data_IF_217238536289
#
_entry.id   IF_217238536289
#
_cell.length_a   1.000
_cell.length_b   1.000
_cell.length_c   1.000
_cell.angle_alpha   90.00
_cell.angle_beta   90.00
_cell.angle_gamma   90.00
#
_symmetry.space_group_name_H-M   'P 1'
#
loop_
_entity.id
_entity.type
_entity.pdbx_description
1 polymer ?
#
# COMPACT_ATOMS: atom_id res chain seq x y z
N UNK A 1 -73.11 -28.14 6.16
CA UNK A 1 -72.12 -29.37 6.84
C UNK A 1 -70.31 -29.16 6.74
N UNK A 2 -70.13 -28.12 7.81
CA UNK A 2 -69.27 -28.70 9.26
C UNK A 2 -68.46 -29.80 8.47
N UNK A 3 -67.20 -28.98 9.76
CA UNK A 3 -66.28 -28.76 10.48
C UNK A 3 -65.80 -29.53 11.31
N UNK A 4 -64.41 -29.91 11.42
CA UNK A 4 -63.51 -30.04 12.72
C UNK A 4 -62.31 -29.69 12.06
N UNK A 5 -61.44 -29.47 13.01
CA UNK A 5 -60.20 -29.34 12.98
C UNK A 5 -59.57 -30.07 14.34
N UNK A 6 -58.44 -31.09 14.51
CA UNK A 6 -57.25 -30.29 15.13
C UNK A 6 -55.94 -30.74 14.46
N UNK A 7 -54.64 -29.91 14.51
CA UNK A 7 -53.52 -29.15 15.68
C UNK A 7 -52.48 -30.24 15.79
N UNK A 8 -51.26 -28.85 15.45
CA UNK A 8 -49.71 -29.22 15.90
C UNK A 8 -48.77 -30.68 15.59
N UNK A 9 -47.86 -30.19 14.44
CA UNK A 9 -46.54 -31.33 14.59
C UNK A 9 -45.36 -30.72 14.17
N UNK A 10 -44.21 -30.33 14.74
CA UNK A 10 -42.93 -29.87 14.07
C UNK A 10 -41.84 -30.60 13.61
N UNK A 11 -41.36 -30.53 12.36
CA UNK A 11 -40.00 -30.35 12.41
C UNK A 11 -39.44 -29.95 11.05
N UNK A 12 -38.41 -29.05 11.26
CA UNK A 12 -37.48 -28.70 10.06
C UNK A 12 -36.25 -29.84 9.79
N UNK A 13 -35.81 -30.45 8.43
CA UNK A 13 -34.71 -31.18 8.03
C UNK A 13 -34.41 -30.37 6.40
N UNK A 14 -33.24 -29.69 6.51
CA UNK A 14 -32.58 -28.98 5.84
C UNK A 14 -31.74 -29.94 4.46
N UNK A 15 -32.28 -30.47 3.77
CA UNK A 15 -31.65 -31.05 2.29
C UNK A 15 -30.57 -29.65 1.81
N UNK A 16 -29.21 -30.66 2.28
CA UNK A 16 -28.03 -30.41 0.98
C UNK A 16 -27.47 -31.69 0.52
N UNK A 17 -27.20 -31.47 -0.80
CA UNK A 17 -26.82 -32.54 -1.59
C UNK A 17 -25.31 -32.14 -1.87
N UNK A 18 -23.95 -32.91 -2.18
CA UNK A 18 -22.62 -33.31 -2.83
C UNK A 18 -22.49 -32.60 -3.84
N UNK A 19 -21.50 -31.10 -4.10
CA UNK A 19 -20.32 -31.12 -5.39
C UNK A 19 -19.37 -32.38 -5.70
N UNK A 20 -19.95 -32.76 -6.83
CA UNK A 20 -18.88 -33.60 -7.67
C UNK A 20 -17.82 -33.09 -8.01
N UNK A 21 -16.44 -33.44 -7.78
CA UNK A 21 -15.06 -33.00 -8.27
C UNK A 21 -14.62 -33.88 -9.72
N UNK A 22 -15.08 -33.66 -10.60
CA UNK A 22 -14.38 -34.31 -11.71
C UNK A 22 -12.98 -34.04 -11.58
N UNK A 23 -12.20 -35.15 -11.60
CA UNK A 23 -10.91 -35.37 -12.22
C UNK A 23 -10.37 -35.99 -13.30
N UNK A 24 -9.84 -35.07 -14.11
CA UNK A 24 -8.84 -35.91 -15.60
C UNK A 24 -7.48 -36.33 -14.99
N UNK A 25 -7.24 -37.40 -15.59
CA UNK A 25 -6.21 -38.18 -15.62
C UNK A 25 -5.58 -38.42 -16.99
N UNK A 26 -4.87 -38.32 -17.62
CA UNK A 26 -4.36 -38.80 -19.24
C UNK A 26 -2.42 -39.00 -18.51
N UNK A 27 -1.78 -39.85 -17.77
CA UNK A 27 -1.10 -41.04 -18.82
C UNK A 27 -0.01 -40.36 -19.79
N UNK A 28 1.26 -41.30 -18.75
CA UNK A 28 2.74 -41.03 -19.49
C UNK A 28 3.18 -42.13 -20.32
N UNK A 29 3.29 -41.70 -21.46
CA UNK A 29 4.29 -42.16 -22.46
C UNK A 29 5.91 -42.52 -22.44
N UNK A 30 6.17 -43.60 -22.56
CA UNK A 30 7.88 -43.68 -21.99
C UNK A 30 8.57 -43.56 -23.43
N UNK A 31 10.09 -42.93 -23.12
CA UNK A 31 11.02 -43.27 -23.79
C UNK A 31 12.59 -43.05 -22.76
N UNK A 32 13.22 -43.79 -22.55
CA UNK A 32 14.59 -43.84 -21.83
C UNK A 32 16.01 -43.23 -23.19
N UNK A 33 16.92 -42.52 -22.90
CA UNK A 33 17.96 -42.82 -23.19
C UNK A 33 19.11 -42.41 -21.86
N UNK A 34 20.09 -43.88 -22.41
CA UNK A 34 21.33 -43.99 -21.34
C UNK A 34 22.62 -43.00 -21.88
N UNK A 35 23.27 -42.94 -21.19
CA UNK A 35 24.92 -42.58 -21.26
C UNK A 35 26.23 -43.32 -21.86
N UNK A 36 26.80 -42.52 -22.36
CA UNK A 36 28.46 -43.46 -22.42
C UNK A 36 29.41 -43.07 -21.60
N UNK A 37 30.41 -43.93 -22.04
CA UNK A 37 31.53 -44.24 -21.06
C UNK A 37 32.66 -44.72 -22.19
N UNK A 38 33.74 -44.78 -21.88
CA UNK A 38 34.40 -44.58 -20.35
C UNK A 38 36.03 -44.21 -21.30
N UNK A 39 37.04 -43.38 -20.65
CA UNK A 39 38.42 -43.18 -21.01
C UNK A 39 38.94 -42.44 -19.53
N UNK A 40 39.91 -43.02 -18.87
CA UNK A 40 40.68 -42.60 -18.44
C UNK A 40 42.07 -42.83 -18.69
N UNK A 41 43.52 -42.55 -17.76
CA UNK A 41 43.52 -41.77 -16.79
C UNK A 41 44.79 -41.12 -15.76
N UNK A 42 44.84 -40.26 -15.37
CA UNK A 42 45.94 -40.03 -14.17
C UNK A 42 46.83 -39.12 -14.73
N UNK A 43 48.02 -38.93 -13.34
CA UNK A 43 48.10 -38.43 -12.07
C UNK A 43 47.54 -37.61 -11.05
N UNK A 44 47.95 -38.53 -10.15
CA UNK A 44 47.81 -37.61 -8.48
C UNK A 44 48.72 -36.97 -8.51
N UNK A 45 48.64 -35.32 -7.34
CA UNK A 45 49.79 -35.22 -6.17
C UNK A 45 49.39 -34.92 -5.08
N UNK A 46 48.98 -35.44 -3.72
CA UNK A 46 49.04 -34.67 -2.73
C UNK A 46 50.10 -34.98 -1.98
N UNK A 47 49.98 -33.96 -0.61
CA UNK A 47 49.81 -34.79 0.71
C UNK A 47 49.39 -32.67 1.77
N UNK A 48 48.21 -33.30 2.68
CA UNK A 48 48.05 -33.33 3.99
C UNK A 48 48.41 -32.51 4.86
N UNK A 49 47.45 -32.11 5.82
CA UNK A 49 47.13 -31.47 7.05
C UNK A 49 47.70 -32.31 8.35
N UNK A 50 47.60 -32.53 9.46
CA UNK A 50 47.16 -31.33 10.32
C UNK A 50 48.53 -30.70 11.06
N UNK A 51 47.90 -29.88 12.64
CA UNK A 51 47.18 -29.42 13.15
C UNK A 51 48.00 -28.99 14.56
N UNK A 52 47.97 -27.31 15.15
CA UNK A 52 47.09 -27.04 16.47
C UNK A 52 46.35 -26.00 16.77
N UNK A 53 45.55 -25.69 17.38
CA UNK A 53 44.80 -25.80 18.83
C UNK A 53 45.54 -24.89 19.95
N UNK A 54 44.98 -23.92 20.66
CA UNK A 54 44.66 -22.90 21.73
C UNK A 54 43.55 -22.52 21.88
N UNK A 55 42.47 -22.66 23.11
CA UNK A 55 41.79 -21.81 23.78
C UNK A 55 42.31 -20.52 24.10
N UNK A 56 41.12 -19.19 24.32
CA UNK A 56 41.18 -18.66 25.47
C UNK A 56 40.14 -17.40 25.47
N UNK A 57 39.12 -17.53 25.93
CA UNK A 57 38.58 -16.75 26.90
C UNK A 57 38.70 -15.23 26.73
N UNK A 58 36.93 -14.47 26.56
CA UNK A 58 36.88 -13.22 26.60
C UNK A 58 36.67 -12.47 28.21
N UNK A 59 37.27 -11.97 28.47
CA UNK A 59 36.01 -11.12 29.65
C UNK A 59 36.61 -9.80 30.04
N UNK A 60 35.68 -8.76 30.40
CA UNK A 60 35.25 -7.38 30.63
C UNK A 60 36.00 -6.55 31.26
N UNK A 61 36.04 -5.58 30.57
CA UNK A 61 36.78 -4.31 31.65
C UNK A 61 36.09 -2.78 30.72
N UNK A 62 36.14 -2.15 31.43
CA UNK A 62 35.51 -0.77 31.01
C UNK A 62 36.46 0.47 31.29
N UNK A 63 36.43 1.70 31.04
CA UNK A 63 36.82 3.16 30.93
C UNK A 63 38.02 3.40 30.13
N UNK A 64 37.80 4.95 29.99
CA UNK A 64 38.15 6.12 30.25
C UNK A 64 37.60 7.13 29.05
N UNK A 65 37.51 7.90 29.11
CA UNK A 65 37.07 9.07 28.41
C UNK A 65 37.99 10.52 28.47
N UNK A 66 38.93 11.04 27.63
CA UNK A 66 38.58 12.54 27.36
C UNK A 66 39.29 13.11 25.86
N UNK A 67 38.50 13.50 25.73
CA UNK A 67 38.36 15.45 25.50
C UNK A 67 39.28 16.65 24.66
N UNK A 68 38.17 17.16 24.25
CA UNK A 68 39.06 18.73 23.83
C UNK A 68 39.21 18.62 22.06
N UNK A 69 38.46 19.73 21.31
CA UNK A 69 38.31 21.19 21.56
C UNK A 69 37.39 21.37 20.52
N UNK A 70 36.20 22.22 20.42
CA UNK A 70 35.67 24.43 20.30
C UNK A 70 36.43 24.35 18.71
N UNK A 71 35.37 24.82 18.43
CA UNK A 71 34.46 26.45 18.70
C UNK A 71 33.19 26.32 17.84
N UNK A 72 32.44 27.74 18.75
CA UNK A 72 31.08 27.34 18.75
C UNK A 72 30.51 29.05 17.57
N UNK A 73 29.23 29.23 17.24
CA UNK A 73 28.49 30.19 17.88
C UNK A 73 26.76 29.87 17.23
N UNK A 74 25.64 29.76 17.78
CA UNK A 74 25.04 30.59 18.03
C UNK A 74 23.99 31.39 17.31
N UNK A 75 22.93 31.98 17.13
CA UNK A 75 21.75 32.87 17.89
C UNK A 75 20.00 32.12 18.03
N UNK A 76 19.72 31.75 19.18
CA UNK A 76 18.04 32.33 19.53
C UNK A 76 17.31 32.26 18.86
N UNK A 77 15.84 32.52 19.37
CA UNK A 77 14.96 31.91 20.36
C UNK A 77 13.24 32.28 20.00
N UNK A 78 12.62 31.63 20.82
CA UNK A 78 11.19 32.11 20.49
C UNK A 78 11.00 31.58 22.53
N UNK A 79 10.09 32.59 22.74
CA UNK A 79 9.16 31.96 23.80
C UNK A 79 7.39 31.98 23.89
N UNK A 80 6.85 31.28 24.91
CA UNK A 80 5.78 31.14 25.81
C UNK A 80 5.14 30.09 26.11
N UNK A 81 4.66 29.89 27.47
CA UNK A 81 3.78 29.83 28.59
C UNK A 81 3.85 30.16 29.50
N UNK A 82 1.94 30.47 29.95
CA UNK A 82 1.38 29.68 30.40
C UNK A 82 0.37 30.52 31.26
N UNK A 83 -0.94 29.49 30.85
CA UNK A 83 -2.23 29.26 32.04
C UNK A 83 -2.94 30.84 32.58
N UNK A 84 -4.29 30.60 32.04
CA UNK A 84 -5.38 31.08 33.09
C UNK A 84 -5.46 31.89 34.24
N UNK A 85 -6.71 33.32 34.75
CA UNK A 85 -7.76 32.79 35.13
C UNK A 85 -8.22 34.15 34.98
N UNK A 86 -10.13 33.96 34.78
CA UNK A 86 -10.88 34.95 35.58
C UNK A 86 -11.32 36.25 34.52
N UNK A 87 -12.84 36.47 34.66
CA UNK A 87 -13.34 37.73 33.93
C UNK A 87 -13.75 38.16 35.36
N UNK A 88 -14.76 39.13 35.69
CA UNK A 88 -15.81 39.74 34.65
C UNK A 88 -16.49 41.16 34.79
N UNK A 89 -16.78 41.53 33.48
CA UNK A 89 -18.20 42.65 33.29
C UNK A 89 -17.75 44.26 33.77
N UNK A 90 -17.55 45.23 32.89
CA UNK A 90 -18.69 46.50 32.54
C UNK A 90 -18.92 47.46 32.59
N UNK A 91 -19.00 48.21 32.07
CA UNK A 91 -19.75 49.97 32.00
C UNK A 91 -18.77 50.83 31.85
N UNK A 92 -19.06 51.71 30.84
CA UNK A 92 -20.26 52.84 31.03
C UNK A 92 -20.25 53.62 29.53
N UNK A 93 -22.14 54.38 29.49
CA UNK A 93 -22.55 55.23 28.52
C UNK A 93 -22.64 56.72 29.04
N UNK A 94 -22.67 57.81 27.94
CA UNK A 94 -23.33 59.00 27.77
C UNK A 94 -23.31 59.60 26.66
N UNK A 95 -23.76 60.47 26.21
CA UNK A 95 -24.37 61.38 26.54
C UNK A 95 -25.61 62.11 25.47
N UNK A 96 -26.84 62.39 25.15
CA UNK A 96 -27.57 63.33 24.55
C UNK A 96 -27.50 64.75 24.17
N UNK A 97 -27.61 65.50 24.05
CA UNK A 97 -29.59 66.13 24.15
C UNK A 97 -30.06 66.66 22.81
N UNK A 98 -31.53 66.39 22.98
CA UNK A 98 -32.52 67.39 22.51
C UNK A 98 -32.66 68.13 21.44
N UNK A 99 -34.86 68.63 21.06
CA UNK A 99 -35.42 69.60 20.85
C UNK A 99 -34.95 70.37 19.65
N UNK A 100 -36.29 70.82 19.10
CA UNK A 100 -37.70 71.05 19.39
C UNK A 100 -38.75 71.54 17.96
N UNK A 101 -39.82 71.15 18.05
CA UNK A 101 -41.16 71.60 17.80
C UNK A 101 -41.30 72.23 16.22
N UNK A 102 -42.27 72.65 15.46
CA UNK A 102 -44.18 72.48 15.67
C UNK A 102 -44.87 72.98 14.59
N UNK A 103 -45.90 72.40 14.69
CA UNK A 103 -47.08 72.85 13.84
C UNK A 103 -46.97 72.34 12.51
N UNK A 104 -48.07 72.09 11.00
CA UNK A 104 -49.42 72.18 12.03
C UNK A 104 -50.28 71.57 10.49
N UNK A 105 -51.51 70.70 10.95
CA UNK A 105 -52.86 70.56 10.33
C UNK A 105 -52.56 70.33 9.04
N UNK A 106 -53.47 69.87 8.17
CA UNK A 106 -54.32 68.51 8.46
C UNK A 106 -55.25 67.86 7.58
N UNK A 107 -55.19 67.18 7.41
CA UNK A 107 -56.43 66.15 6.64
C UNK A 107 -57.09 64.87 6.95
N UNK A 108 -58.41 64.05 7.16
CA UNK A 108 -58.79 63.45 8.20
C UNK A 108 -59.12 61.85 7.30
N UNK A 109 -59.18 61.01 7.80
CA UNK A 109 -60.32 60.11 7.33
C UNK A 109 -60.52 59.30 6.21
N UNK A 110 -60.39 57.67 5.90
CA UNK A 110 -60.62 56.67 6.75
C UNK A 110 -60.21 55.82 6.04
N UNK A 111 -59.97 54.15 6.85
CA UNK A 111 -60.28 53.13 6.08
C UNK A 111 -59.02 52.36 6.24
N UNK A 112 -58.49 51.46 6.07
CA UNK A 112 -58.72 50.12 6.15
C UNK A 112 -57.46 49.70 4.94
N UNK A 113 -56.83 48.55 5.02
CA UNK A 113 -56.83 47.52 6.19
C UNK A 113 -55.54 47.48 6.37
N UNK A 114 -55.25 46.11 7.58
CA UNK A 114 -54.06 45.48 8.07
C UNK A 114 -53.05 45.15 7.32
N UNK A 115 -52.11 45.81 6.36
CA UNK A 115 -51.10 45.07 6.57
C UNK A 115 -50.21 45.17 8.00
N UNK A 116 -50.65 43.96 8.56
CA UNK A 116 -49.91 43.33 9.82
C UNK A 116 -48.06 42.46 9.06
N UNK A 117 -47.64 43.52 9.74
CA UNK A 117 -46.05 43.43 9.36
C UNK A 117 -45.30 42.74 9.63
N UNK A 118 -45.45 41.03 8.74
CA UNK A 118 -44.72 39.70 9.00
C UNK A 118 -43.08 39.75 8.94
N UNK A 119 -42.76 41.28 9.04
CA UNK A 119 -41.16 40.97 9.40
C UNK A 119 -41.20 41.22 10.75
N UNK A 120 -41.10 39.74 11.17
CA UNK A 120 -40.83 39.27 12.50
C UNK A 120 -39.10 39.67 12.70
N UNK A 121 -38.93 39.36 14.20
CA UNK A 121 -37.37 39.92 14.54
C UNK A 121 -36.14 38.75 14.08
N UNK A 122 -36.13 38.64 12.59
CA UNK A 122 -34.94 37.77 12.48
C UNK A 122 -33.68 38.52 12.59
N UNK A 123 -32.07 37.02 12.27
CA UNK A 123 -31.34 38.09 12.26
C UNK A 123 -31.01 38.48 13.57
N UNK A 124 -29.07 37.92 14.15
CA UNK A 124 -28.82 38.48 15.27
C UNK A 124 -29.09 39.59 15.69
N UNK A 125 -29.17 40.93 14.74
CA UNK A 125 -30.22 41.84 15.49
C UNK A 125 -31.44 42.22 16.11
N UNK A 126 -32.12 41.09 16.06
CA UNK A 126 -33.69 40.79 15.85
C UNK A 126 -34.22 42.16 15.10
N UNK A 127 -33.47 42.60 13.97
CA UNK A 127 -34.43 43.53 13.05
C UNK A 127 -35.37 42.53 11.98
N UNK A 128 -36.36 43.87 11.34
CA UNK A 128 -37.23 43.35 10.29
C UNK A 128 -36.22 42.84 9.04
N UNK A 129 -36.87 42.57 7.84
CA UNK A 129 -36.14 42.24 7.00
C UNK A 129 -36.48 43.75 6.39
N UNK A 130 -34.94 44.60 5.99
CA UNK A 130 -34.80 46.18 5.23
C UNK A 130 -34.93 46.12 4.23
N UNK A 131 -35.07 45.03 3.47
CA UNK A 131 -34.72 44.64 1.96
C UNK A 131 -32.77 44.83 2.00
N UNK A 132 -32.36 44.45 2.69
CA UNK A 132 -30.79 44.16 2.69
C UNK A 132 -30.77 42.59 1.93
N UNK A 133 -29.37 42.35 1.87
CA UNK A 133 -29.21 41.22 1.11
C UNK A 133 -29.37 40.24 2.75
N UNK A 134 -30.18 39.26 2.67
CA UNK A 134 -30.12 38.07 3.59
C UNK A 134 -29.57 36.84 3.16
N UNK A 135 -29.49 35.79 4.19
CA UNK A 135 -29.48 34.50 3.86
C UNK A 135 -29.90 33.65 4.59
N UNK A 136 -30.68 32.27 4.85
CA UNK A 136 -31.20 31.87 5.53
C UNK A 136 -30.32 30.38 6.18
N UNK A 137 -30.43 30.07 7.27
CA UNK A 137 -29.39 29.33 8.07
C UNK A 137 -30.52 27.81 8.24
N UNK A 138 -29.55 26.32 7.43
CA UNK A 138 -30.16 25.57 7.23
C UNK A 138 -30.02 24.37 8.31
N UNK A 139 -29.81 24.77 9.56
CA UNK A 139 -30.31 24.44 10.78
C UNK A 139 -30.99 24.78 12.10
N UNK A 140 -31.37 26.10 11.81
CA UNK A 140 -32.42 26.87 12.72
C UNK A 140 -33.40 27.62 11.76
N UNK A 141 -33.51 27.57 10.72
CA UNK A 141 -34.42 28.61 9.14
C UNK A 141 -34.29 29.73 9.58
N UNK A 142 -33.56 30.72 10.47
CA UNK A 142 -33.74 31.84 10.79
C UNK A 142 -32.90 32.84 9.41
N UNK A 143 -33.40 34.03 9.12
CA UNK A 143 -32.82 34.67 8.20
C UNK A 143 -31.87 35.38 8.91
N UNK A 144 -30.45 35.65 7.79
CA UNK A 144 -29.56 36.74 8.53
C UNK A 144 -28.96 37.87 7.51
N UNK A 145 -29.06 39.27 7.75
CA UNK A 145 -28.32 39.83 6.85
C UNK A 145 -26.80 39.77 7.17
N UNK A 146 -26.59 39.95 5.82
CA UNK A 146 -25.21 39.39 5.49
C UNK A 146 -23.93 40.67 6.22
N UNK A 147 -24.49 41.70 5.87
CA UNK A 147 -23.18 42.85 7.27
C UNK A 147 -23.39 42.18 8.75
N UNK A 148 -24.57 41.96 9.16
CA UNK A 148 -25.05 41.19 10.42
C UNK A 148 -23.49 39.83 10.51
N UNK A 149 -23.39 39.51 9.88
CA UNK A 149 -22.80 38.13 9.43
C UNK A 149 -21.08 38.25 8.98
N UNK A 150 -20.91 39.57 8.63
CA UNK A 150 -19.47 39.51 8.07
C UNK A 150 -19.46 38.81 6.22
N UNK A 151 -20.67 38.81 5.62
CA UNK A 151 -20.91 38.08 4.31
C UNK A 151 -21.06 39.19 3.40
N UNK A 152 -20.45 39.01 2.46
CA UNK A 152 -20.67 39.96 1.26
C UNK A 152 -21.76 39.07 0.21
N UNK A 153 -22.61 39.92 -0.31
CA UNK A 153 -23.59 39.66 -1.08
C UNK A 153 -22.98 38.40 -1.78
N UNK A 154 -22.28 38.89 -3.39
CA UNK A 154 -21.28 37.98 -4.07
C UNK A 154 -20.72 36.65 -3.63
N UNK A 155 -20.13 37.06 -2.16
CA UNK A 155 -19.95 35.28 -1.80
C UNK A 155 -21.25 34.26 -1.29
N UNK A 156 -22.34 35.19 -0.54
CA UNK A 156 -23.50 34.60 -0.50
C UNK A 156 -23.72 33.26 -1.54
N UNK A 157 -24.43 34.80 -2.73
CA UNK A 157 -25.23 33.86 -3.45
C UNK A 157 -24.26 33.15 -4.56
N UNK A 158 -23.14 33.75 -4.89
CA UNK A 158 -22.57 32.53 -5.64
C UNK A 158 -21.55 31.19 -4.98
N UNK A 159 -20.93 31.81 -3.80
CA UNK A 159 -20.20 30.43 -3.20
C UNK A 159 -20.40 29.74 -2.10
N UNK A 160 -21.65 30.32 -1.61
CA UNK A 160 -22.12 29.23 -0.39
C UNK A 160 -23.27 28.23 -1.02
N UNK A 161 -23.13 27.07 -0.61
CA UNK A 161 -23.53 25.85 -1.17
C UNK A 161 -24.34 25.18 0.50
N UNK A 162 -24.09 25.99 1.48
CA UNK A 162 -25.15 25.49 2.41
C UNK A 162 -24.86 26.65 3.87
N UNK A 163 -24.94 27.19 3.96
CA UNK A 163 -25.33 28.34 5.25
C UNK A 163 -25.36 27.45 6.26
N UNK A 164 -24.53 27.52 7.50
CA UNK A 164 -25.22 27.67 9.00
C UNK A 164 -24.26 28.90 9.80
N UNK A 165 -25.45 29.58 10.54
CA UNK A 165 -24.93 30.79 11.11
C UNK A 165 -24.35 30.91 12.42
N UNK A 166 -23.16 31.47 12.63
CA UNK A 166 -22.73 31.43 14.00
C UNK A 166 -23.27 31.11 15.60
N UNK A 167 -24.28 30.79 15.44
CA UNK A 167 -25.26 30.33 16.41
C UNK A 167 -25.35 28.85 16.32
N UNK A 168 -25.39 28.06 15.36
CA UNK A 168 -25.96 26.94 14.41
C UNK A 168 -24.00 26.21 14.36
N UNK A 169 -23.14 27.03 14.24
CA UNK A 169 -21.71 26.43 13.83
C UNK A 169 -21.09 25.27 14.98
N UNK A 170 -20.66 24.35 14.97
CA UNK A 170 -20.17 23.52 15.66
C UNK A 170 -18.87 22.52 15.04
N UNK A 171 -18.67 21.37 15.86
CA UNK A 171 -17.58 20.45 15.36
C UNK A 171 -18.58 19.84 14.12
N UNK A 172 -19.37 19.80 13.79
CA UNK A 172 -20.31 19.01 13.08
C UNK A 172 -20.94 19.45 11.98
N UNK A 173 -21.44 21.11 12.34
CA UNK A 173 -21.84 21.84 11.46
C UNK A 173 -21.52 23.02 11.22
N UNK A 174 -21.16 23.28 9.73
CA UNK A 174 -20.15 24.25 9.45
C UNK A 174 -20.56 24.63 7.86
N UNK A 175 -21.10 26.15 7.28
CA UNK A 175 -21.15 26.72 6.09
C UNK A 175 -20.12 25.71 5.20
N UNK A 176 -20.66 25.18 4.13
CA UNK A 176 -20.42 24.35 3.07
C UNK A 176 -20.18 25.87 1.91
N UNK A 177 -18.97 25.41 1.21
CA UNK A 177 -18.09 26.81 -0.30
C UNK A 177 -18.06 25.67 -0.87
N UNK A 178 -18.85 26.15 -2.26
CA UNK A 178 -18.31 25.70 -3.57
C UNK A 178 -16.65 26.21 -3.58
N UNK A 179 -15.98 25.16 -4.33
CA UNK A 179 -14.80 25.38 -5.26
C UNK A 179 -14.86 26.86 -5.94
N UNK A 180 -14.08 28.08 -5.67
CA UNK A 180 -13.63 28.97 -6.47
C UNK A 180 -12.93 28.96 -7.72
N UNK A 181 -13.62 29.20 -8.73
CA UNK A 181 -12.44 29.51 -10.35
C UNK A 181 -11.16 29.65 -10.11
N UNK A 182 -10.24 28.63 -10.81
CA UNK A 182 -8.93 28.72 -11.04
C UNK A 182 -8.22 29.75 -11.34
N UNK A 183 -9.09 30.67 -12.21
CA UNK A 183 -8.41 31.67 -12.73
C UNK A 183 -8.30 33.03 -11.18
N UNK A 184 -6.98 33.12 -11.31
CA UNK A 184 -6.44 34.20 -10.16
C UNK A 184 -7.37 35.61 -10.40
N UNK A 185 -8.11 36.18 -9.00
CA UNK A 185 -8.86 36.71 -9.00
C UNK A 185 -10.36 36.65 -9.04
N UNK A 186 -10.68 35.99 -9.53
CA UNK A 186 -12.19 35.40 -9.89
C UNK A 186 -12.75 35.03 -8.56
N UNK A 187 -13.97 35.35 -8.61
CA UNK A 187 -14.46 35.30 -7.13
C UNK A 187 -16.14 34.12 -7.49
N UNK A 188 -15.96 34.05 -8.72
CA UNK A 188 -17.31 32.60 -9.08
C UNK A 188 -17.06 31.45 -8.65
N UNK A 189 -17.95 30.43 -8.81
CA UNK A 189 -17.89 29.48 -8.32
C UNK A 189 -17.39 28.14 -9.68
N UNK A 190 -16.52 27.65 -9.40
CA UNK A 190 -16.08 26.49 -10.27
C UNK A 190 -17.33 25.73 -10.88
N UNK A 191 -17.45 25.24 -11.62
CA UNK A 191 -18.64 24.24 -12.56
C UNK A 191 -17.54 22.86 -12.13
N UNK A 192 -17.62 22.43 -10.92
CA UNK A 192 -16.88 21.30 -10.87
C UNK A 192 -17.88 20.35 -10.43
N UNK A 193 -19.59 20.67 -10.25
CA UNK A 193 -20.88 19.75 -9.89
C UNK A 193 -21.70 19.98 -11.54
N UNK A 194 -20.78 20.67 -12.17
CA UNK A 194 -21.81 20.03 -13.80
C UNK A 194 -22.01 19.42 -15.06
N UNK A 195 -22.36 18.84 -15.26
CA UNK A 195 -22.40 18.22 -16.88
C UNK A 195 -20.82 18.36 -17.23
N UNK A 196 -20.26 19.60 -17.89
CA UNK A 196 -18.93 19.91 -18.36
C UNK A 196 -18.31 20.19 -17.21
N UNK A 197 -17.65 19.25 -16.25
CA UNK A 197 -17.21 19.55 -15.35
C UNK A 197 -15.36 20.60 -15.52
N UNK A 198 -15.78 21.43 -14.44
CA UNK A 198 -14.18 22.31 -14.62
C UNK A 198 -14.25 23.01 -13.56
N UNK A 199 -13.11 23.28 -13.53
CA UNK A 199 -11.87 24.01 -12.12
C UNK A 199 -12.37 25.54 -12.42
N UNK A 200 -13.05 26.13 -13.76
CA UNK A 200 -12.44 27.20 -14.32
C UNK A 200 -14.71 27.84 -13.78
N UNK A 201 -14.71 28.98 -13.88
CA UNK A 201 -16.84 28.99 -13.99
C UNK A 201 -16.68 29.85 -15.65
N UNK A 202 -16.59 29.88 -16.31
CA UNK A 202 -16.05 29.99 -17.98
C UNK A 202 -15.43 29.12 -18.85
N UNK A 203 -15.65 28.95 -19.56
CA UNK A 203 -14.84 28.71 -21.22
C UNK A 203 -13.38 29.64 -21.16
N UNK A 204 -14.08 31.03 -21.13
CA UNK A 204 -13.36 32.33 -21.60
C UNK A 204 -11.98 32.10 -20.10
N UNK A 205 -12.50 31.53 -18.81
CA UNK A 205 -11.65 31.95 -17.48
C UNK A 205 -11.12 30.72 -18.23
N UNK A 206 -11.27 29.62 -18.53
CA UNK A 206 -10.15 28.54 -18.89
C UNK A 206 -9.30 28.75 -19.71
N UNK A 207 -10.02 29.66 -20.95
CA UNK A 207 -8.64 29.96 -22.19
C UNK A 207 -7.86 30.62 -21.23
N UNK A 208 -7.98 31.75 -21.14
CA UNK A 208 -7.54 32.94 -20.36
C UNK A 208 -6.35 32.29 -19.24
N UNK A 209 -6.47 31.48 -18.92
CA UNK A 209 -5.94 30.32 -17.44
C UNK A 209 -4.71 30.08 -18.35
N UNK A 210 -5.23 29.19 -19.39
CA UNK A 210 -3.98 28.65 -20.60
C UNK A 210 -3.02 29.14 -21.31
N UNK A 211 -3.91 30.80 -21.82
CA UNK A 211 -2.98 31.55 -22.39
C UNK A 211 -2.04 32.07 -21.91
N UNK A 212 -2.17 32.44 -20.18
CA UNK A 212 -1.25 32.98 -19.52
C UNK A 212 -0.35 31.90 -19.05
N UNK A 213 -0.43 30.22 -19.03
CA UNK A 213 0.58 29.47 -18.58
C UNK A 213 1.42 29.19 -19.97
N UNK A 214 0.65 29.48 -21.13
CA UNK A 214 1.58 29.02 -22.21
C UNK A 214 2.69 30.21 -22.36
N UNK A 215 2.08 31.27 -22.59
CA UNK A 215 2.75 32.47 -22.74
C UNK A 215 4.23 32.61 -21.34
N UNK A 216 4.03 32.11 -20.54
CA UNK A 216 5.36 31.82 -19.90
C UNK A 216 6.58 31.12 -20.14
N UNK A 217 6.25 30.13 -21.44
CA UNK A 217 7.15 29.17 -21.94
C UNK A 217 8.00 30.00 -23.17
N UNK A 218 9.10 29.83 -23.13
CA UNK A 218 10.03 30.48 -24.18
C UNK A 218 9.29 30.30 -25.31
N UNK A 219 9.43 31.05 -26.19
CA UNK A 219 9.27 30.92 -27.62
C UNK A 219 10.10 30.04 -29.03
N UNK A 220 11.14 29.86 -28.59
CA UNK A 220 12.85 30.33 -29.48
C UNK A 220 13.65 28.87 -27.64
N UNK A 221 14.17 28.29 -28.78
CA UNK A 221 14.97 27.04 -28.06
C UNK A 221 16.46 28.11 -27.83
N UNK A 222 17.03 28.54 -26.44
CA UNK A 222 17.83 29.56 -26.51
C UNK A 222 19.29 28.51 -27.79
N UNK A 223 20.22 29.61 -28.11
CA UNK A 223 21.39 29.23 -28.73
C UNK A 223 22.07 29.12 -27.17
N UNK A 224 22.17 27.57 -26.55
CA UNK A 224 22.86 27.76 -25.76
C UNK A 224 22.49 26.59 -24.56
N UNK A 225 23.62 25.44 -24.49
CA UNK A 225 22.77 24.51 -23.36
C UNK A 225 21.87 23.87 -23.66
N UNK A 226 21.68 22.52 -23.41
CA UNK A 226 20.69 21.86 -22.73
C UNK A 226 19.97 22.15 -21.88
N UNK A 227 18.80 23.00 -21.64
CA UNK A 227 17.77 23.46 -21.02
C UNK A 227 16.48 22.88 -20.60
N UNK A 228 15.90 22.24 -19.82
CA UNK A 228 14.94 21.31 -19.86
C UNK A 228 13.82 22.38 -19.94
N UNK A 229 13.46 22.99 -19.88
CA UNK A 229 12.27 24.08 -20.41
C UNK A 229 11.88 24.02 -21.58
N UNK A 230 10.55 23.28 -21.64
CA UNK A 230 9.82 23.14 -22.74
C UNK A 230 9.26 24.77 -23.59
N UNK A 231 9.91 24.50 -24.59
CA UNK A 231 9.35 26.10 -25.56
C UNK A 231 7.87 25.53 -25.78
N UNK A 232 7.27 26.98 -26.16
CA UNK A 232 5.93 27.03 -26.22
C UNK A 232 5.78 25.88 -27.40
N UNK A 233 6.72 25.91 -28.42
CA UNK A 233 6.60 24.75 -29.76
C UNK A 233 6.45 23.06 -29.38
N UNK A 234 6.81 22.71 -28.30
CA UNK A 234 6.88 21.59 -27.82
C UNK A 234 6.15 21.55 -26.81
N UNK A 235 5.63 22.51 -26.00
CA UNK A 235 4.29 22.01 -25.23
C UNK A 235 3.15 22.02 -26.01
N UNK A 236 2.54 22.75 -27.08
CA UNK A 236 2.02 22.40 -27.71
C UNK A 236 1.71 21.01 -28.54
N UNK A 237 2.94 20.46 -29.15
CA UNK A 237 2.90 19.40 -29.54
C UNK A 237 3.37 17.77 -28.73
N UNK A 238 3.42 18.43 -27.52
CA UNK A 238 3.26 17.13 -26.81
C UNK A 238 1.52 16.91 -26.32
N UNK A 239 0.78 18.44 -26.22
CA UNK A 239 -0.67 18.30 -25.88
C UNK A 239 -1.27 18.02 -26.95
N UNK A 240 -0.74 17.84 -28.43
CA UNK A 240 -1.57 17.39 -29.81
C UNK A 240 -1.28 15.81 -30.11
N UNK A 241 0.18 15.34 -29.33
CA UNK A 241 0.85 14.55 -29.58
C UNK A 241 0.30 12.78 -29.29
N UNK A 242 -0.71 13.04 -29.08
CA UNK A 242 -1.83 11.82 -28.29
C UNK A 242 -0.88 11.12 -27.23
N UNK A 243 0.22 11.81 -26.68
CA UNK A 243 1.04 10.88 -25.61
C UNK A 243 0.69 11.05 -24.34
N UNK A 244 -0.43 11.76 -24.10
CA UNK A 244 -1.58 11.79 -23.05
C UNK A 244 -2.67 10.79 -22.61
N UNK A 245 -3.23 9.95 -21.86
CA UNK A 245 -4.47 9.68 -22.30
C UNK A 245 -4.89 8.53 -20.77
N UNK A 246 -5.76 8.05 -20.58
CA UNK A 246 -6.38 7.40 -19.57
C UNK A 246 -6.24 6.16 -19.05
N UNK A 247 -5.69 5.36 -18.25
CA UNK A 247 -6.51 3.92 -18.50
C UNK A 247 -7.74 3.59 -18.18
N UNK A 248 -7.97 2.39 -17.65
CA UNK A 248 -9.55 1.56 -17.20
C UNK A 248 -9.65 2.49 -16.00
N UNK A 249 -9.19 2.66 -14.96
CA UNK A 249 -9.31 3.27 -13.46
C UNK A 249 -9.30 4.81 -14.11
N UNK A 250 -9.31 5.39 -14.90
CA UNK A 250 -8.97 6.99 -15.44
C UNK A 250 -8.14 7.57 -14.82
N UNK A 251 -7.07 7.18 -14.66
CA UNK A 251 -5.57 7.97 -14.36
C UNK A 251 -4.88 8.31 -15.32
N UNK A 252 -3.88 8.96 -14.80
CA UNK A 252 -3.42 9.86 -16.77
C UNK A 252 -2.12 8.71 -17.01
N UNK A 253 -1.89 8.04 -18.06
CA UNK A 253 -0.77 7.30 -18.42
C UNK A 253 -0.83 7.91 -19.47
N UNK A 254 1.01 7.64 -19.89
CA UNK A 254 1.54 7.82 -21.52
C UNK A 254 0.84 6.70 -22.65
N UNK A 255 -0.06 6.98 -23.65
CA UNK A 255 -0.79 5.92 -24.19
C UNK A 255 -0.07 5.45 -25.39
N UNK A 256 1.66 5.68 -25.60
CA UNK A 256 2.88 4.94 -26.07
C UNK A 256 3.86 4.62 -25.22
N UNK A 257 3.97 3.34 -24.65
CA UNK A 257 5.31 3.35 -23.88
C UNK A 257 6.51 4.45 -25.20
N UNK A 258 7.91 4.40 -24.45
CA UNK A 258 8.91 4.83 -25.39
C UNK A 258 9.47 3.99 -26.04
N UNK A 259 9.61 4.29 -27.48
CA UNK A 259 10.11 3.34 -28.00
C UNK A 259 9.49 1.99 -28.51
N UNK A 260 7.92 2.07 -28.37
CA UNK A 260 6.91 1.10 -28.81
C UNK A 260 7.33 1.36 -30.14
N UNK A 261 7.67 0.24 -31.04
CA UNK A 261 7.58 0.63 -32.37
C UNK A 261 5.73 0.54 -32.73
N UNK A 262 5.79 1.21 -34.35
CA UNK A 262 4.47 1.35 -35.08
C UNK A 262 4.34 -0.07 -34.78
N UNK A 263 3.23 -0.48 -34.28
CA UNK A 263 2.64 -1.72 -34.20
C UNK A 263 1.75 -2.29 -35.93
N UNK A 264 2.46 -2.55 -36.51
CA UNK A 264 1.93 -2.54 -38.05
C UNK A 264 0.94 -4.01 -37.86
N UNK A 265 -0.21 -3.33 -37.99
CA UNK A 265 -1.22 -4.11 -38.36
C UNK A 265 -1.04 -4.85 -39.28
N UNK A 266 -0.58 -6.14 -39.47
CA UNK A 266 0.01 -6.87 -40.73
C UNK A 266 0.24 -8.08 -40.43
N UNK A 267 -0.65 -8.90 -40.35
CA UNK A 267 -1.21 -10.57 -40.74
C UNK A 267 -0.41 -10.97 -42.03
N UNK A 268 0.85 -11.42 -41.45
CA UNK A 268 1.25 -13.00 -41.88
C UNK A 268 2.26 -13.46 -41.25
N UNK A 269 2.18 -14.94 -40.57
CA UNK A 269 3.38 -15.17 -40.02
C UNK A 269 4.31 -16.06 -40.21
N UNK A 270 5.30 -16.62 -40.70
CA UNK A 270 6.01 -17.60 -40.13
C UNK A 270 6.90 -17.50 -38.96
N UNK A 271 7.49 -18.94 -38.14
CA UNK A 271 8.29 -19.44 -37.06
C UNK A 271 8.19 -18.45 -36.06
N UNK A 272 7.91 -19.11 -34.73
CA UNK A 272 7.74 -18.99 -33.45
C UNK A 272 8.97 -19.17 -32.93
N UNK A 273 10.25 -18.52 -33.16
CA UNK A 273 11.24 -17.54 -32.38
C UNK A 273 10.64 -17.51 -30.76
N UNK A 274 11.33 -17.62 -30.27
CA UNK A 274 10.34 -16.91 -28.49
C UNK A 274 11.34 -15.67 -28.57
N UNK A 275 10.38 -14.49 -28.56
CA UNK A 275 11.09 -13.39 -29.24
C UNK A 275 11.45 -12.49 -27.60
N UNK A 276 11.53 -13.61 -26.98
CA UNK A 276 12.08 -13.17 -25.50
C UNK A 276 13.92 -13.92 -25.51
N UNK A 277 14.50 -14.44 -26.04
CA UNK A 277 15.94 -15.19 -26.29
C UNK A 277 16.43 -14.07 -27.51
N UNK A 278 15.82 -13.73 -28.57
CA UNK A 278 16.74 -13.06 -29.69
C UNK A 278 17.29 -11.95 -29.46
N UNK A 279 17.49 -10.99 -28.40
CA UNK A 279 17.94 -9.67 -27.99
C UNK A 279 18.53 -9.25 -27.19
N UNK A 280 19.05 -10.81 -25.59
CA UNK A 280 19.61 -10.96 -24.63
C UNK A 280 21.03 -10.94 -25.35
N UNK A 281 22.57 -10.13 -24.46
CA UNK A 281 23.29 -10.75 -24.32
C UNK A 281 24.13 -12.16 -24.17
N UNK A 282 24.99 -12.18 -24.51
CA UNK A 282 25.85 -13.35 -23.46
C UNK A 282 26.00 -13.19 -22.01
N UNK A 283 26.27 -12.30 -21.58
CA UNK A 283 25.96 -12.12 -20.30
C UNK A 283 24.83 -11.98 -19.30
N UNK A 284 24.22 -11.33 -20.33
CA UNK A 284 22.75 -11.54 -19.29
C UNK A 284 22.33 -12.50 -19.40
N UNK A 285 22.41 -13.72 -20.78
CA UNK A 285 21.42 -15.03 -20.36
C UNK A 285 22.42 -15.95 -19.45
N UNK A 286 23.78 -15.38 -19.37
CA UNK A 286 24.66 -15.83 -18.56
C UNK A 286 23.46 -15.31 -16.65
N UNK A 287 23.62 -14.80 -16.66
CA UNK A 287 22.99 -13.92 -15.81
C UNK A 287 21.14 -14.53 -15.35
N UNK A 288 20.79 -14.54 -16.39
CA UNK A 288 19.55 -14.70 -16.10
C UNK A 288 19.29 -16.22 -15.66
N UNK A 289 20.61 -17.61 -16.45
CA UNK A 289 20.65 -19.14 -16.27
C UNK A 289 20.90 -18.74 -14.44
N UNK A 290 22.14 -18.39 -14.29
CA UNK A 290 22.45 -17.70 -12.86
C UNK A 290 21.50 -17.34 -11.68
N UNK A 291 20.58 -16.64 -12.35
CA UNK A 291 19.32 -15.91 -11.40
C UNK A 291 18.19 -17.14 -10.88
N UNK A 292 17.98 -17.90 -12.06
CA UNK A 292 16.89 -19.04 -12.19
C UNK A 292 17.41 -20.07 -11.45
N UNK A 293 18.43 -20.42 -11.43
CA UNK A 293 19.45 -21.26 -10.58
C UNK A 293 19.26 -20.81 -9.10
N UNK A 294 19.28 -19.40 -8.63
CA UNK A 294 19.46 -19.09 -7.24
C UNK A 294 17.48 -19.34 -6.68
N UNK A 295 16.86 -19.05 -8.24
CA UNK A 295 15.72 -19.40 -7.70
C UNK A 295 14.96 -20.82 -7.39
N UNK A 296 15.93 -21.43 -7.82
CA UNK A 296 15.23 -22.58 -7.62
C UNK A 296 15.72 -23.47 -6.37
N UNK A 297 17.17 -23.09 -6.61
CA UNK A 297 17.80 -23.31 -5.10
C UNK A 297 17.40 -22.79 -3.38
N UNK A 298 16.73 -21.46 -3.75
CA UNK A 298 15.43 -20.95 -2.91
C UNK A 298 14.72 -21.50 -2.36
N UNK A 299 13.61 -21.80 -3.65
CA UNK A 299 12.70 -22.61 -3.29
C UNK A 299 12.96 -23.99 -2.62
N UNK A 300 13.82 -24.85 -3.42
CA UNK A 300 14.19 -26.08 -2.16
C UNK A 300 14.24 -26.04 -0.78
N UNK A 301 15.29 -24.90 -0.72
CA UNK A 301 15.07 -24.78 0.56
C UNK A 301 14.01 -24.51 1.87
N UNK A 302 13.13 -23.80 0.81
CA UNK A 302 11.66 -23.42 1.29
C UNK A 302 11.17 -24.55 1.58
N UNK A 303 11.44 -25.38 0.25
CA UNK A 303 10.59 -26.63 1.03
C UNK A 303 11.07 -27.49 2.13
N UNK A 304 12.32 -27.79 2.39
CA UNK A 304 12.82 -28.10 3.36
C UNK A 304 12.97 -27.44 4.43
N UNK A 305 12.31 -25.98 4.84
CA UNK A 305 11.94 -25.45 6.11
C UNK A 305 10.64 -26.07 6.77
N UNK A 306 9.76 -26.08 4.89
CA UNK A 306 8.46 -26.89 5.34
C UNK A 306 8.39 -28.16 6.04
N UNK A 307 9.10 -29.17 5.33
CA UNK A 307 9.36 -30.17 5.94
C UNK A 307 10.13 -30.25 7.38
N UNK A 308 11.02 -29.29 7.86
CA UNK A 308 11.48 -28.84 8.76
C UNK A 308 10.14 -28.89 10.28
N UNK A 309 9.18 -27.79 9.91
CA UNK A 309 8.40 -27.38 10.45
C UNK A 309 7.16 -28.68 10.53
N UNK A 310 6.94 -29.60 9.81
CA UNK A 310 6.27 -30.22 10.00
C UNK A 310 6.89 -31.71 10.68
N UNK A 311 7.72 -31.81 10.78
CA UNK A 311 8.89 -33.00 11.48
C UNK A 311 8.22 -32.26 13.22
N UNK A 312 8.73 -30.93 13.41
CA UNK A 312 8.42 -30.51 14.97
C UNK A 312 6.93 -30.10 15.59
N UNK A 313 6.01 -30.22 14.27
CA UNK A 313 4.81 -30.57 14.81
C UNK A 313 4.31 -32.05 15.04
N UNK A 314 4.84 -32.93 14.21
CA UNK A 314 4.30 -34.52 14.87
C UNK A 314 5.32 -34.79 16.03
N UNK A 315 6.38 -33.89 16.19
CA UNK A 315 6.98 -34.26 17.50
C UNK A 315 6.25 -33.01 18.69
N UNK A 316 5.38 -32.16 18.69
CA UNK A 316 4.86 -31.27 19.21
C UNK A 316 3.09 -32.74 19.36
N UNK A 317 2.58 -33.13 18.89
CA UNK A 317 1.41 -33.80 18.63
C UNK A 317 1.92 -35.17 19.44
N UNK A 318 3.07 -35.52 18.83
CA UNK A 318 3.86 -37.10 19.94
C UNK A 318 3.52 -36.85 21.25
N UNK A 319 3.96 -35.40 21.92
CA UNK A 319 4.15 -35.15 23.51
C UNK A 319 2.74 -34.61 24.14
N UNK A 320 1.70 -34.52 23.27
CA UNK A 320 0.56 -33.92 23.44
C UNK A 320 0.02 -35.50 23.70
N UNK A 321 -0.18 -36.40 22.40
CA UNK A 321 -0.51 -38.05 23.14
C UNK A 321 0.15 -38.90 24.09
N UNK A 322 1.17 -38.23 24.39
CA UNK A 322 1.89 -38.96 25.79
C UNK A 322 1.25 -38.37 26.99
N UNK A 323 0.81 -37.55 26.90
CA UNK A 323 0.19 -36.47 27.83
C UNK A 323 -1.44 -36.87 28.06
N UNK A 324 -1.66 -37.10 26.79
CA UNK A 324 -3.53 -37.24 26.89
C UNK A 324 -3.36 -38.78 27.32
N UNK A 325 -2.34 -39.59 26.83
CA UNK A 325 -2.36 -41.35 27.78
C UNK A 325 -1.74 -41.17 29.22
N UNK A 326 -1.81 -39.95 29.69
CA UNK A 326 -1.31 -39.80 30.66
C UNK A 326 0.28 -40.19 31.24
N UNK A 327 0.80 -40.52 30.58
CA UNK A 327 2.08 -41.29 30.76
C UNK A 327 2.97 -40.06 31.36
N UNK A 328 2.74 -38.87 30.25
CA UNK A 328 3.76 -37.16 30.90
C UNK A 328 2.79 -36.64 31.60
N UNK A 329 3.22 -35.50 32.24
CA UNK A 329 2.61 -34.21 32.64
C UNK A 329 2.99 -33.11 31.84
N UNK A 330 2.18 -32.21 32.29
CA UNK A 330 1.52 -31.24 31.28
C UNK A 330 3.44 -30.15 31.38
N UNK A 331 4.09 -30.30 32.45
CA UNK A 331 5.17 -30.22 32.89
C UNK A 331 6.90 -30.81 32.74
N UNK A 332 6.34 -31.60 31.60
CA UNK A 332 7.54 -32.79 30.72
C UNK A 332 7.92 -32.14 29.77
N UNK A 333 9.24 -31.87 29.46
CA UNK A 333 9.58 -31.17 28.21
C UNK A 333 9.49 -32.08 27.21
N UNK A 334 9.21 -33.16 26.76
CA UNK A 334 8.59 -34.05 26.02
C UNK A 334 9.53 -33.10 23.90
N UNK A 335 10.80 -33.23 24.21
CA UNK A 335 11.81 -32.55 22.77
C UNK A 335 11.99 -33.90 22.58
N UNK A 336 11.96 -34.48 21.41
CA UNK A 336 12.42 -35.47 20.26
C UNK A 336 13.80 -35.78 19.71
N UNK A 337 14.79 -36.47 20.05
CA UNK A 337 15.86 -36.23 19.72
C UNK A 337 16.18 -35.89 18.01
N UNK A 338 15.26 -36.47 17.59
CA UNK A 338 15.35 -36.11 16.10
C UNK A 338 15.47 -34.84 15.56
N UNK A 339 14.66 -34.19 16.51
CA UNK A 339 14.82 -32.13 15.97
C UNK A 339 16.36 -31.76 15.79
N UNK A 340 16.68 -32.29 16.40
CA UNK A 340 18.69 -32.25 16.82
C UNK A 340 18.70 -32.31 15.36
N UNK A 341 18.29 -32.72 14.20
CA UNK A 341 18.42 -32.07 12.32
C UNK A 341 17.95 -31.23 12.06
N UNK A 342 16.80 -30.56 12.75
CA UNK A 342 16.74 -29.27 12.31
C UNK A 342 17.73 -28.50 12.71
N UNK A 343 18.50 -28.23 13.23
CA UNK A 343 19.51 -27.24 13.86
C UNK A 343 20.34 -27.29 12.66
N UNK A 344 20.71 -27.72 11.56
CA UNK A 344 21.37 -27.95 10.01
C UNK A 344 20.81 -28.19 9.23
N UNK A 345 20.70 -27.42 8.09
CA UNK A 345 20.26 -27.60 6.63
C UNK A 345 20.30 -29.11 6.18
N UNK A 346 22.24 -29.15 6.07
CA UNK A 346 22.45 -30.40 5.58
C UNK A 346 22.16 -31.80 6.58
N UNK A 347 22.30 -31.77 7.72
CA UNK A 347 22.08 -32.97 8.68
C UNK A 347 20.64 -33.16 8.20
N UNK A 348 19.77 -32.35 8.42
CA UNK A 348 17.97 -32.36 8.32
C UNK A 348 18.00 -32.83 6.51
N UNK A 349 18.79 -32.47 5.78
CA UNK A 349 18.52 -32.77 4.17
C UNK A 349 18.97 -34.57 3.98
N UNK A 350 20.29 -34.67 4.79
CA UNK A 350 20.44 -36.22 5.06
C UNK A 350 19.17 -36.92 6.21
N UNK A 351 18.65 -36.68 6.97
CA UNK A 351 18.14 -37.27 7.34
C UNK A 351 16.53 -37.34 6.98
N UNK A 352 15.66 -36.55 6.30
CA UNK A 352 14.96 -36.50 5.58
C UNK A 352 14.73 -37.29 4.01
N UNK A 353 16.18 -37.75 3.32
CA UNK A 353 16.80 -38.43 2.40
C UNK A 353 17.20 -39.56 3.21
N UNK A 354 17.09 -39.98 4.74
CA UNK A 354 16.92 -41.38 5.37
C UNK A 354 15.95 -42.61 5.23
N UNK A 355 16.00 -43.40 5.21
CA UNK A 355 14.97 -44.38 5.54
C UNK A 355 14.02 -44.58 6.58
N UNK A 356 14.56 -43.58 7.68
CA UNK A 356 13.65 -43.46 8.66
C UNK A 356 12.70 -42.17 8.38
N UNK A 357 13.66 -40.93 8.16
CA UNK A 357 12.95 -39.85 7.41
C UNK A 357 11.56 -39.79 6.72
N UNK A 358 11.83 -40.85 5.45
CA UNK A 358 10.91 -40.96 4.57
C UNK A 358 9.99 -41.35 5.06
N UNK A 359 10.10 -42.65 6.55
CA UNK A 359 9.13 -43.32 6.77
C UNK A 359 8.35 -42.70 7.64
N UNK A 360 8.91 -41.84 8.09
CA UNK A 360 8.07 -40.56 9.34
C UNK A 360 7.34 -39.44 8.04
N UNK A 361 8.08 -39.20 7.21
CA UNK A 361 6.78 -37.92 6.17
C UNK A 361 5.89 -39.54 5.40
N UNK A 362 6.20 -40.62 5.02
CA UNK A 362 5.13 -41.28 4.26
C UNK A 362 4.19 -41.49 5.34
N UNK A 363 4.19 -41.59 6.31
CA UNK A 363 3.40 -42.34 7.66
C UNK A 363 2.67 -40.77 8.19
N UNK A 364 2.85 -39.94 7.96
CA UNK A 364 2.45 -38.38 8.07
C UNK A 364 2.43 -38.53 10.01
N UNK A 365 3.49 -39.43 10.27
CA UNK A 365 3.37 -39.08 12.47
C UNK A 365 4.93 -39.51 12.43
N UNK A 366 5.61 -39.09 13.92
CA UNK A 366 7.01 -39.54 14.59
C UNK A 366 6.17 -40.63 15.15
N UNK A 367 7.11 -41.82 15.14
CA UNK A 367 6.76 -42.74 16.13
C UNK A 367 7.96 -43.58 16.63
N UNK A 368 7.65 -44.65 17.49
CA UNK A 368 8.78 -44.86 18.58
C UNK A 368 9.83 -45.32 17.32
N UNK A 369 11.00 -45.12 17.51
CA UNK A 369 12.21 -45.29 16.63
C UNK A 369 12.51 -46.70 16.77
N UNK A 370 12.46 -47.66 17.16
CA UNK A 370 12.48 -48.93 17.75
C UNK A 370 11.44 -49.72 16.85
N UNK A 371 10.41 -49.33 17.37
CA UNK A 371 9.05 -49.88 16.56
C UNK A 371 8.99 -50.83 17.78
N UNK A 372 8.95 -50.69 18.83
CA UNK A 372 8.27 -51.85 20.10
C UNK A 372 7.55 -51.74 20.37
N UNK A 373 6.93 -50.54 20.36
CA UNK A 373 5.55 -49.93 20.80
C UNK A 373 5.83 -48.61 22.24
N UNK A 374 6.84 -48.28 22.32
CA UNK A 374 7.12 -47.21 23.34
C UNK A 374 6.81 -46.00 23.04
N UNK A 375 5.34 -45.24 22.84
CA UNK A 375 5.23 -44.16 23.46
C UNK A 375 6.43 -43.14 23.84
N UNK A 376 6.62 -43.05 24.58
CA UNK A 376 7.74 -41.84 25.16
C UNK A 376 9.20 -41.96 24.49
N UNK A 377 9.90 -42.95 24.12
CA UNK A 377 11.07 -43.44 23.82
C UNK A 377 11.43 -42.04 22.88
N UNK A 378 12.46 -41.46 23.07
CA UNK A 378 13.42 -40.57 22.32
C UNK A 378 12.66 -39.54 22.52
N UNK A 379 12.04 -39.26 23.66
CA UNK A 379 11.54 -37.83 24.11
C UNK A 379 12.25 -37.71 25.69
N UNK A 380 12.76 -36.26 25.68
CA UNK A 380 13.29 -35.58 27.06
C UNK A 380 12.07 -35.48 28.02
N UNK A 381 12.12 -36.61 29.29
CA UNK A 381 11.36 -36.76 29.98
C UNK A 381 11.86 -35.71 31.32
N UNK A 382 12.90 -34.87 30.86
CA UNK A 382 12.77 -33.94 32.36
C UNK A 382 12.10 -32.38 32.42
N UNK A 383 11.37 -32.93 33.45
CA UNK A 383 10.58 -31.82 34.07
C UNK A 383 11.01 -30.37 34.25
N UNK A 384 10.95 -29.22 33.51
CA UNK A 384 10.64 -27.80 33.37
C UNK A 384 12.22 -27.91 32.77
N UNK A 385 12.78 -28.93 31.47
CA UNK A 385 13.86 -28.70 30.97
C UNK A 385 14.15 -27.13 30.62
N UNK A 386 15.50 -26.96 30.79
CA UNK A 386 16.10 -25.57 30.74
C UNK A 386 16.49 -25.55 29.49
N UNK A 387 17.19 -26.71 28.58
CA UNK A 387 18.30 -27.22 27.57
C UNK A 387 16.92 -26.63 26.77
N UNK A 388 15.89 -27.02 26.61
CA UNK A 388 14.94 -27.35 25.22
C UNK A 388 13.72 -26.59 26.15
N UNK A 389 14.26 -24.92 27.16
CA UNK A 389 12.96 -24.25 27.03
C UNK A 389 12.88 -23.65 26.02
N UNK A 390 10.95 -24.16 25.57
CA UNK A 390 10.28 -23.79 24.81
C UNK A 390 10.38 -24.15 23.83
N UNK A 391 11.31 -24.98 23.38
CA UNK A 391 11.63 -25.61 21.84
C UNK A 391 10.50 -25.54 20.82
N UNK A 392 9.33 -25.83 20.65
CA UNK A 392 8.19 -25.88 19.86
C UNK A 392 7.89 -24.55 19.37
N UNK A 393 7.95 -23.19 20.17
CA UNK A 393 7.79 -21.75 20.17
C UNK A 393 8.86 -21.39 19.33
N UNK A 394 10.05 -21.78 19.60
CA UNK A 394 11.27 -20.99 19.54
C UNK A 394 11.72 -21.75 17.78
N UNK A 395 11.78 -22.91 17.74
CA UNK A 395 11.85 -23.60 16.58
C UNK A 395 10.83 -23.14 15.31
N UNK A 396 9.52 -23.34 15.98
CA UNK A 396 8.33 -22.66 14.82
C UNK A 396 8.52 -21.23 14.07
N UNK A 397 9.00 -20.51 15.46
CA UNK A 397 9.25 -19.40 15.22
C UNK A 397 10.42 -18.65 14.04
N UNK A 398 11.79 -20.08 14.31
CA UNK A 398 12.78 -19.45 13.18
C UNK A 398 12.25 -19.63 11.99
N UNK A 399 11.94 -21.38 11.56
CA UNK A 399 11.52 -21.97 10.61
C UNK A 399 10.65 -20.55 9.66
N UNK A 400 9.48 -19.89 10.66
CA UNK A 400 8.69 -19.34 9.80
C UNK A 400 9.00 -18.05 9.20
N UNK A 401 10.17 -17.27 10.07
CA UNK A 401 11.59 -16.50 9.80
C UNK A 401 12.32 -16.70 8.57
N UNK A 402 12.90 -18.06 8.55
CA UNK A 402 13.50 -18.13 7.48
C UNK A 402 12.71 -18.47 5.68
N UNK A 403 11.53 -19.35 6.40
CA UNK A 403 10.50 -19.37 5.16
C UNK A 403 10.01 -18.12 4.10
N UNK A 404 9.73 -16.93 5.34
CA UNK A 404 9.33 -15.76 4.99
C UNK A 404 10.38 -14.93 4.45
N UNK A 405 11.92 -15.34 4.76
CA UNK A 405 13.38 -14.89 4.21
C UNK A 405 13.54 -15.16 2.84
N UNK A 406 13.62 -16.53 3.00
CA UNK A 406 13.25 -17.40 1.12
C UNK A 406 12.48 -16.58 0.32
N UNK A 407 11.25 -16.69 0.35
CA UNK A 407 10.62 -16.24 -0.17
C UNK A 407 10.41 -14.71 -0.92
N UNK A 408 11.17 -13.87 0.54
CA UNK A 408 11.42 -12.34 0.11
C UNK A 408 12.85 -12.43 -0.89
N UNK A 409 13.61 -13.51 -0.79
CA UNK A 409 14.49 -13.06 -1.41
C UNK A 409 14.45 -13.77 -2.60
N UNK A 410 13.69 -15.10 -3.02
CA UNK A 410 13.09 -15.31 -4.12
C UNK A 410 12.41 -14.05 -5.05
N UNK A 411 11.35 -13.48 -4.44
CA UNK A 411 11.02 -12.43 -5.21
C UNK A 411 11.92 -11.05 -5.70
N UNK A 412 12.69 -10.63 -4.61
CA UNK A 412 14.25 -10.07 -5.48
C UNK A 412 14.36 -10.39 -6.51
N UNK A 413 15.47 -11.74 -6.71
CA UNK A 413 15.68 -12.36 -7.70
C UNK A 413 14.64 -12.28 -8.91
N UNK A 414 13.42 -12.46 -8.57
CA UNK A 414 12.39 -12.86 -9.62
C UNK A 414 12.32 -10.93 -10.09
N UNK A 415 12.30 -10.06 -9.72
CA UNK A 415 12.55 -8.73 -10.27
C UNK A 415 13.70 -8.39 -10.81
N UNK A 416 14.70 -8.65 -10.32
CA UNK A 416 15.74 -8.39 -11.02
C UNK A 416 15.63 -8.91 -12.30
N UNK A 417 15.57 -10.19 -12.67
CA UNK A 417 14.88 -11.16 -13.60
C UNK A 417 14.02 -10.52 -14.78
N UNK A 418 13.21 -9.91 -14.04
CA UNK A 418 11.83 -9.37 -14.87
C UNK A 418 12.91 -7.57 -15.46
N UNK A 419 13.11 -7.18 -14.55
CA UNK A 419 14.11 -6.20 -14.77
C UNK A 419 15.04 -6.22 -15.81
N UNK A 420 16.04 -7.15 -15.83
CA UNK A 420 17.02 -7.81 -16.87
C UNK A 420 16.08 -7.85 -18.10
N UNK A 421 15.35 -8.52 -18.23
CA UNK A 421 15.22 -8.71 -19.49
C UNK A 421 13.96 -7.79 -20.04
N UNK A 422 13.06 -6.64 -19.18
CA UNK A 422 12.47 -5.26 -19.63
C UNK A 422 13.91 -4.17 -19.98
N UNK A 423 15.19 -4.20 -19.75
CA UNK A 423 16.04 -3.79 -20.18
C UNK A 423 16.43 -4.27 -21.61
N UNK A 424 16.81 -5.21 -21.31
CA UNK A 424 17.11 -6.29 -22.74
C UNK A 424 16.12 -5.69 -24.03
N UNK A 425 14.69 -6.17 -23.58
CA UNK A 425 13.63 -4.96 -24.67
C UNK A 425 13.70 -4.04 -24.76
N UNK A 426 13.89 -3.09 -24.04
CA UNK A 426 14.33 -1.63 -24.24
C UNK A 426 15.17 -1.24 -25.38
N UNK A 427 16.48 -1.65 -25.40
CA UNK A 427 17.59 -1.23 -25.58
C UNK A 427 17.77 -1.86 -27.02
N UNK A 428 16.85 -3.14 -27.31
CA UNK A 428 16.30 -3.45 -28.27
C UNK A 428 15.63 -2.68 -29.35
N UNK A 429 14.17 -2.18 -28.73
CA UNK A 429 13.62 -1.73 -29.22
C UNK A 429 14.22 -0.37 -29.83
N UNK A 430 14.96 0.57 -28.83
CA UNK A 430 15.79 1.67 -28.93
C UNK A 430 16.66 1.45 -30.30
N UNK A 431 17.35 0.25 -30.20
CA UNK A 431 17.90 0.04 -31.25
C UNK A 431 17.36 0.34 -32.97
N UNK A 432 16.56 -0.82 -32.79
CA UNK A 432 15.64 -0.16 -34.17
C UNK A 432 15.29 0.88 -34.49
N UNK A 433 14.14 1.71 -33.55
CA UNK A 433 14.31 3.29 -34.05
C UNK A 433 15.00 4.05 -34.31
N UNK A 434 16.52 3.60 -33.57
CA UNK A 434 17.43 4.70 -33.83
C UNK A 434 18.37 4.81 -34.78
N UNK A 435 18.16 3.09 -35.76
CA UNK A 435 19.09 2.47 -36.98
C UNK A 435 20.35 2.55 -36.17
N UNK A 436 21.11 2.69 -35.03
CA UNK A 436 22.17 2.88 -34.31
C UNK A 436 23.19 1.15 -34.60
N UNK A 437 24.26 1.21 -34.76
CA UNK A 437 24.87 -0.22 -35.26
C UNK A 437 26.10 0.20 -34.74
N UNK A 438 27.00 -0.86 -33.88
CA UNK A 438 28.47 -0.42 -33.56
C UNK A 438 29.28 -1.90 -33.75
N UNK A 439 30.01 -1.24 -34.64
CA UNK A 439 30.73 -2.24 -35.20
C UNK A 439 32.70 -2.08 -34.60
N UNK A 440 32.81 -3.28 -34.00
CA UNK A 440 34.10 -3.52 -33.47
C UNK A 440 34.89 -3.63 -34.60
N UNK A 441 36.52 -2.80 -34.84
CA UNK A 441 37.14 -2.85 -35.42
C UNK A 441 38.03 -3.46 -34.67
N UNK A 442 38.53 -4.54 -35.34
CA UNK A 442 40.01 -5.64 -34.85
C UNK A 442 41.22 -4.82 -35.29
N UNK A 443 42.34 -4.34 -34.35
CA UNK A 443 43.34 -3.80 -34.85
C UNK A 443 44.28 -4.27 -34.14
#
# INVERSE_FOLDING_TARGET
MEQTTPTIGQSEDSRSEPFENDTKSETVADSTPQPPSDAHPAPSNSPSHPPSTSTELYNMAAHTASKKKGTASTVKKTPKRSKKTGGPRAAKRAKLPARSGSAGDAHESAGSELEESDHGPYCLCRGADDHRWMICCENCEDWFHGECINMNKEVGENLIEKFICPLCTNENLTTLYKKTCALGGCRKAARVAQEEKSVFCSNEHAQTWWERMVAKLPKAKGKGGVNDQLTQEEFMALLQGGVSGTDEEGLWRLVKAPFAGEESNGTNGTEKENPDQTHLSAEEKEYLESAAAARFHLAEETVLCHKMLTLLEFAHERRQAAITAGRFKEDICGYDERLDSIGARDAFEAFAKSPEGEAIFKASRLSDPLGEGDEVRGMCERKRCKFHGGWYKMLSLGLKHQIREMATQADEVGEEEKAMRQAAKDRWRRKQSEKNWVEVLDG
#
